data_IF_086868923016
#
_entry.id   IF_086868923016
#
_cell.length_a   1.000
_cell.length_b   1.000
_cell.length_c   1.000
_cell.angle_alpha   90.00
_cell.angle_beta   90.00
_cell.angle_gamma   90.00
#
_symmetry.space_group_name_H-M   'P 1'
#
loop_
_entity.id
_entity.type
_entity.pdbx_description
1 polymer ?
#
# COMPACT_ATOMS: atom_id res chain seq x y z
N UNK A 1 19.65 -30.63 15.66
CA UNK A 1 19.32 -29.50 14.30
C UNK A 1 18.60 -28.83 15.19
N UNK A 2 18.99 -27.33 16.05
CA UNK A 2 17.94 -26.26 16.17
C UNK A 2 18.24 -24.98 16.66
N UNK A 3 19.47 -24.75 17.32
CA UNK A 3 20.02 -23.82 18.33
C UNK A 3 20.18 -22.65 17.32
N UNK A 4 21.22 -23.12 16.26
CA UNK A 4 22.05 -22.42 15.47
C UNK A 4 20.73 -21.13 14.39
N UNK A 5 19.57 -22.57 14.24
CA UNK A 5 18.98 -21.86 12.89
C UNK A 5 17.92 -20.37 13.73
N UNK A 6 17.92 -20.75 15.27
CA UNK A 6 16.76 -19.72 16.07
C UNK A 6 17.87 -18.15 16.06
N UNK A 7 19.31 -18.93 16.81
CA UNK A 7 20.07 -17.06 16.69
C UNK A 7 20.08 -16.50 15.33
N UNK A 8 20.44 -17.51 14.50
CA UNK A 8 20.55 -16.01 13.13
C UNK A 8 19.17 -15.87 12.44
N UNK A 9 17.91 -16.15 12.46
CA UNK A 9 16.76 -15.37 12.44
C UNK A 9 16.46 -14.24 13.69
N UNK A 10 16.57 -14.62 14.97
CA UNK A 10 16.98 -13.28 15.62
C UNK A 10 17.82 -12.22 15.60
N UNK A 11 19.10 -12.49 15.11
CA UNK A 11 20.16 -11.47 14.95
C UNK A 11 19.46 -10.91 13.46
N UNK A 12 19.26 -11.47 12.73
CA UNK A 12 19.19 -11.24 11.46
C UNK A 12 17.70 -10.06 11.65
N UNK A 13 16.80 -10.44 12.24
CA UNK A 13 15.76 -9.40 12.25
C UNK A 13 15.65 -8.01 13.44
N UNK A 14 17.11 -8.71 14.48
CA UNK A 14 17.13 -7.52 15.16
C UNK A 14 18.11 -6.38 14.36
N UNK A 15 19.16 -6.74 13.35
CA UNK A 15 19.65 -6.00 12.38
C UNK A 15 18.95 -5.69 11.39
N UNK A 16 17.80 -6.07 10.76
CA UNK A 16 16.78 -5.10 10.16
C UNK A 16 15.77 -4.52 10.47
N UNK A 17 14.75 -4.59 12.03
CA UNK A 17 14.98 -3.46 12.64
C UNK A 17 15.38 -2.51 12.77
N UNK A 18 16.82 -2.78 12.91
CA UNK A 18 17.93 -1.63 13.56
C UNK A 18 18.18 -0.59 12.30
N UNK A 19 18.51 -1.40 10.76
CA UNK A 19 18.85 -0.88 10.00
C UNK A 19 17.42 0.13 8.76
N UNK A 20 16.79 -0.70 8.80
CA UNK A 20 15.59 0.14 8.17
C UNK A 20 14.76 1.49 8.74
N UNK A 21 14.76 1.25 10.40
CA UNK A 21 14.13 2.24 11.03
C UNK A 21 15.05 3.78 10.93
N UNK A 22 16.32 3.78 10.72
CA UNK A 22 17.13 5.13 10.69
C UNK A 22 16.68 5.47 9.33
N UNK A 23 16.69 4.63 8.56
CA UNK A 23 16.97 5.10 6.78
C UNK A 23 15.35 5.42 6.24
N UNK A 24 14.26 5.40 7.19
CA UNK A 24 13.39 5.70 7.14
C UNK A 24 12.49 7.35 7.71
N UNK A 25 13.50 7.59 8.65
CA UNK A 25 13.40 9.03 9.53
C UNK A 25 14.34 10.15 8.98
N UNK A 26 15.26 9.58 8.18
CA UNK A 26 15.83 10.80 7.88
C UNK A 26 16.30 11.29 6.43
N UNK A 27 15.70 11.12 5.34
CA UNK A 27 15.96 10.56 3.60
C UNK A 27 14.64 11.57 3.31
N UNK A 28 14.80 12.87 2.87
CA UNK A 28 13.78 13.64 1.97
C UNK A 28 13.49 12.83 0.89
N UNK A 29 11.71 13.24 0.65
CA UNK A 29 11.47 12.24 -0.36
C UNK A 29 12.12 12.42 -2.10
N UNK A 30 12.50 13.48 -2.03
CA UNK A 30 13.06 14.37 -3.33
C UNK A 30 14.15 13.78 -3.94
N UNK A 31 15.33 12.92 -2.90
CA UNK A 31 16.21 12.04 -3.04
C UNK A 31 15.78 11.01 -3.42
N UNK A 32 14.43 10.29 -2.72
CA UNK A 32 14.21 8.91 -3.24
C UNK A 32 13.87 8.77 -4.32
N UNK A 33 12.54 10.05 -4.70
CA UNK A 33 12.47 10.12 -6.45
C UNK A 33 13.42 10.32 -7.48
N UNK A 34 14.20 11.29 -6.79
CA UNK A 34 15.56 11.25 -7.78
C UNK A 34 15.93 10.13 -8.18
N UNK A 35 16.18 9.15 -7.14
CA UNK A 35 17.15 7.98 -7.31
C UNK A 35 16.52 6.94 -7.83
N UNK A 36 14.90 7.17 -7.72
CA UNK A 36 13.62 6.13 -8.43
C UNK A 36 14.19 6.52 -10.17
N UNK A 37 13.94 7.88 -10.25
CA UNK A 37 13.78 8.11 -11.95
C UNK A 37 15.12 7.81 -12.38
N UNK A 38 16.09 7.73 -11.66
CA UNK A 38 17.60 7.36 -12.35
C UNK A 38 17.86 5.95 -12.64
N UNK A 39 17.17 5.36 -11.55
CA UNK A 39 16.95 3.77 -11.91
C UNK A 39 16.00 3.62 -13.06
N UNK A 40 14.75 4.03 -13.09
CA UNK A 40 14.38 3.58 -14.09
C UNK A 40 14.87 4.14 -15.92
N UNK A 41 15.73 5.50 -15.90
CA UNK A 41 16.29 5.70 -16.83
C UNK A 41 17.73 4.56 -16.92
N UNK A 42 18.22 3.77 -16.26
CA UNK A 42 18.99 3.12 -16.46
C UNK A 42 19.19 1.30 -16.18
N UNK A 43 17.54 1.22 -16.03
CA UNK A 43 16.99 -0.73 -16.09
C UNK A 43 15.54 -0.44 -16.69
N UNK A 44 15.07 0.33 -17.63
CA UNK A 44 13.88 0.15 -18.07
C UNK A 44 13.36 -1.20 -17.90
N UNK A 45 12.09 -0.99 -17.61
CA UNK A 45 11.38 -2.19 -17.39
C UNK A 45 11.08 -2.93 -16.08
N UNK A 46 12.04 -2.39 -15.27
CA UNK A 46 12.12 -2.74 -14.22
C UNK A 46 11.70 -2.07 -12.97
N UNK A 47 11.82 -0.60 -13.26
CA UNK A 47 10.99 0.48 -12.59
C UNK A 47 9.65 1.47 -13.20
N UNK A 48 8.64 1.32 -12.51
CA UNK A 48 7.24 2.38 -13.27
C UNK A 48 8.02 3.93 -13.62
N UNK A 49 6.73 3.82 -14.81
CA UNK A 49 6.55 5.27 -14.92
C UNK A 49 5.94 6.23 -14.19
N UNK A 50 5.22 5.82 -13.39
CA UNK A 50 4.52 6.83 -12.28
C UNK A 50 5.50 7.15 -11.66
N UNK A 51 4.74 8.61 -10.65
CA UNK A 51 5.44 8.46 -9.54
C UNK A 51 6.11 8.20 -8.20
N UNK A 52 6.93 6.93 -7.70
CA UNK A 52 7.04 5.86 -7.18
C UNK A 52 6.26 6.36 -6.09
N UNK A 53 6.46 7.55 -5.51
CA UNK A 53 5.74 7.83 -4.00
C UNK A 53 4.11 8.77 -4.18
N UNK A 54 3.63 8.91 -5.17
CA UNK A 54 2.33 9.21 -5.19
C UNK A 54 1.71 8.76 -4.54
N UNK A 55 0.29 9.29 -3.61
CA UNK A 55 -0.75 8.88 -3.05
C UNK A 55 -1.51 8.95 -4.30
N UNK A 56 -2.63 7.72 -4.31
CA UNK A 56 -3.47 7.34 -5.25
C UNK A 56 -5.02 7.32 -4.11
N UNK A 57 -6.14 8.11 -4.64
CA UNK A 57 -6.97 8.16 -3.54
C UNK A 57 -7.80 6.34 -4.19
N UNK A 58 -8.72 5.84 -3.75
CA UNK A 58 -8.49 4.41 -3.48
C UNK A 58 -10.08 4.59 -2.52
N UNK A 59 -11.11 3.60 -3.08
CA UNK A 59 -12.00 2.63 -2.53
C UNK A 59 -11.62 2.02 -1.44
N UNK A 60 -11.59 1.98 -0.42
CA UNK A 60 -11.18 0.80 0.52
C UNK A 60 -11.73 -0.31 0.26
N UNK A 61 -13.34 -0.35 -0.40
CA UNK A 61 -13.58 -1.66 -0.27
C UNK A 61 -13.05 -2.38 -1.71
N UNK A 62 -12.38 -1.89 -2.47
CA UNK A 62 -11.45 -2.45 -4.00
C UNK A 62 -10.43 -3.19 -3.25
N UNK A 63 -9.93 -2.94 -1.96
CA UNK A 63 -8.90 -3.56 -1.50
C UNK A 63 -9.10 -4.55 -0.63
N UNK A 64 -9.40 -5.64 -1.75
CA UNK A 64 -9.94 -6.77 -0.90
C UNK A 64 -8.96 -8.40 -0.51
N UNK A 65 -7.89 -8.63 -0.93
CA UNK A 65 -6.62 -9.22 -1.21
C UNK A 65 -5.45 -9.10 0.03
N UNK A 66 -4.90 -9.73 0.17
CA UNK A 66 -3.23 -9.36 1.13
C UNK A 66 -2.23 -10.36 0.69
N UNK A 67 -1.14 -9.60 0.09
CA UNK A 67 -0.27 -10.28 -0.33
C UNK A 67 0.36 -11.29 0.92
N UNK A 68 0.71 -12.54 0.38
CA UNK A 68 1.09 -13.77 1.38
C UNK A 68 2.55 -13.14 1.64
N UNK A 69 3.17 -13.82 3.05
CA UNK A 69 4.24 -13.46 3.74
C UNK A 69 5.48 -13.12 2.78
N UNK A 70 5.24 -14.81 2.03
CA UNK A 70 6.44 -15.26 0.95
C UNK A 70 6.46 -14.13 0.42
N UNK A 71 6.18 -12.86 -0.64
CA UNK A 71 6.27 -11.49 -1.22
C UNK A 71 7.61 -11.02 -0.01
N UNK A 72 8.51 -10.45 -0.94
CA UNK A 72 9.61 -9.99 -0.53
C UNK A 72 9.41 -9.03 0.53
N UNK A 73 9.99 -8.83 1.65
CA UNK A 73 9.53 -7.81 2.14
C UNK A 73 10.83 -6.73 2.31
N UNK A 74 11.73 -6.57 1.27
CA UNK A 74 12.49 -5.53 0.93
C UNK A 74 11.66 -4.58 0.29
N UNK A 75 11.90 -3.30 0.76
CA UNK A 75 11.40 -2.14 0.00
C UNK A 75 11.62 -2.05 -1.44
N UNK A 76 10.34 -2.35 -2.13
CA UNK A 76 10.52 -2.12 -4.08
C UNK A 76 9.43 -1.07 -4.39
N UNK A 77 9.48 0.36 -3.73
CA UNK A 77 8.99 1.23 -4.23
C UNK A 77 9.33 1.87 -5.74
N UNK A 78 8.04 1.54 -6.46
CA UNK A 78 8.45 2.05 -7.99
C UNK A 78 8.60 0.80 -8.69
N UNK A 79 8.58 -0.36 -8.20
CA UNK A 79 9.22 -1.42 -8.94
C UNK A 79 8.59 -2.05 -9.59
N UNK A 80 8.58 -2.82 -10.42
CA UNK A 80 7.85 -3.69 -11.77
C UNK A 80 8.67 -5.39 -11.66
N UNK A 81 7.75 -6.11 -10.94
CA UNK A 81 7.61 -7.46 -10.90
C UNK A 81 7.14 -8.58 -11.85
N UNK A 82 7.83 -9.20 -12.36
CA UNK A 82 6.88 -10.16 -13.01
C UNK A 82 6.46 -11.43 -12.09
N UNK A 83 5.89 -12.79 -12.69
CA UNK A 83 5.90 -14.13 -12.04
C UNK A 83 4.57 -14.03 -11.61
N UNK A 84 4.39 -15.33 -10.62
CA UNK A 84 3.37 -15.26 -9.89
C UNK A 84 2.94 -14.83 -8.49
N UNK A 85 3.93 -14.33 -8.08
CA UNK A 85 3.39 -13.31 -6.57
C UNK A 85 2.32 -12.72 -6.35
N UNK A 86 1.30 -12.75 -7.29
CA UNK A 86 -0.28 -12.33 -7.24
C UNK A 86 -1.08 -13.73 -7.50
N UNK A 87 -0.87 -14.52 -7.57
CA UNK A 87 -1.39 -15.79 -7.52
C UNK A 87 -1.40 -16.14 -6.18
N UNK A 88 -0.78 -16.57 -5.24
CA UNK A 88 -1.02 -16.58 -3.88
C UNK A 88 -1.54 -15.57 -3.31
N UNK A 89 -2.59 -15.59 -2.44
CA UNK A 89 -2.76 -14.88 -1.56
C UNK A 89 -4.11 -15.09 -0.43
N UNK A 90 -4.33 -14.29 0.42
CA UNK A 90 -5.41 -14.46 1.62
C UNK A 90 -6.45 -13.09 1.35
N UNK A 91 -7.74 -13.51 2.09
CA UNK A 91 -8.32 -12.32 1.78
C UNK A 91 -8.34 -11.70 3.73
N UNK A 92 -8.25 -10.43 3.00
CA UNK A 92 -7.83 -9.38 3.59
C UNK A 92 -8.60 -8.74 4.86
N UNK A 93 -9.99 -8.94 4.95
CA UNK A 93 -11.21 -8.90 5.66
C UNK A 93 -11.11 -10.46 6.65
N UNK A 94 -10.43 -11.21 6.55
CA UNK A 94 -10.35 -12.57 7.33
C UNK A 94 -9.10 -12.93 7.93
N UNK A 95 -8.10 -11.57 7.84
CA UNK A 95 -6.93 -11.52 8.50
C UNK A 95 -7.10 -11.01 10.27
N UNK A 96 -6.52 -11.41 11.31
CA UNK A 96 -6.92 -11.51 12.82
C UNK A 96 -7.21 -9.92 13.05
N UNK A 97 -6.51 -8.43 12.36
CA UNK A 97 -6.96 -7.30 12.68
C UNK A 97 -7.85 -7.08 12.06
N UNK A 98 -8.73 -6.96 10.68
CA UNK A 98 -10.24 -6.58 10.31
C UNK A 98 -10.83 -7.65 11.18
N UNK A 99 -10.75 -8.84 11.12
CA UNK A 99 -11.97 -9.57 12.00
C UNK A 99 -11.64 -9.03 13.55
N UNK A 100 -11.00 -8.75 14.09
CA UNK A 100 -10.81 -8.50 15.73
C UNK A 100 -11.53 -6.93 16.16
N UNK A 101 -11.39 -5.98 14.48
CA UNK A 101 -11.51 -4.87 14.71
C UNK A 101 -12.81 -4.46 14.61
N UNK A 102 -13.78 -5.69 13.43
CA UNK A 102 -15.27 -6.26 13.05
C UNK A 102 -15.58 -6.43 14.45
N UNK A 103 -15.22 -7.38 15.61
CA UNK A 103 -15.73 -8.34 16.76
C UNK A 103 -15.93 -7.21 17.52
N UNK A 104 -15.05 -6.09 17.85
CA UNK A 104 -14.83 -4.94 18.69
C UNK A 104 -15.85 -3.67 17.98
N UNK A 105 -16.01 -3.46 16.96
CA UNK A 105 -16.55 -2.24 16.71
C UNK A 105 -17.66 -2.21 16.22
N UNK A 106 -18.19 -3.83 15.30
CA UNK A 106 -19.41 -4.48 15.17
C UNK A 106 -20.29 -5.42 15.78
N UNK A 107 -19.76 -6.20 16.39
CA UNK A 107 -20.41 -6.68 17.28
C UNK A 107 -20.22 -6.50 18.43
N UNK A 108 -19.48 -5.75 19.12
CA UNK A 108 -19.54 -5.12 20.41
C UNK A 108 -18.54 -5.54 21.93
N UNK A 109 -17.81 -6.40 21.25
CA UNK A 109 -17.07 -7.53 22.11
C UNK A 109 -15.77 -6.92 23.11
N UNK A 110 -15.53 -7.22 23.89
CA UNK A 110 -14.08 -6.44 24.40
C UNK A 110 -13.15 -7.26 24.48
N UNK A 111 -11.77 -6.07 24.23
CA UNK A 111 -10.93 -6.37 23.11
C UNK A 111 -10.25 -7.81 23.87
N UNK A 112 -10.50 -8.10 25.16
CA UNK A 112 -10.20 -9.88 25.57
C UNK A 112 -9.90 -10.62 24.58
N UNK A 113 -11.76 -10.75 23.78
CA UNK A 113 -12.65 -11.48 23.31
C UNK A 113 -12.62 -11.65 21.92
N UNK A 114 -11.82 -10.85 21.18
CA UNK A 114 -11.00 -10.52 19.90
C UNK A 114 -10.06 -11.16 19.64
N UNK A 115 -10.24 -12.22 18.03
CA UNK A 115 -9.46 -12.83 17.29
C UNK A 115 -7.99 -11.47 16.86
N UNK A 116 -8.21 -10.13 17.50
CA UNK A 116 -6.73 -9.73 17.51
C UNK A 116 -5.79 -10.05 18.69
N UNK A 117 -6.90 -10.03 19.75
CA UNK A 117 -5.68 -10.77 21.30
C UNK A 117 -5.39 -11.85 20.89
N UNK A 118 -6.53 -12.80 20.60
CA UNK A 118 -5.35 -14.14 20.43
C UNK A 118 -4.32 -14.34 19.43
N UNK A 119 -4.40 -13.80 18.05
CA UNK A 119 -3.46 -13.67 17.53
C UNK A 119 -1.97 -13.00 18.02
N UNK A 120 -2.30 -12.25 19.08
CA UNK A 120 -1.37 -11.62 19.16
C UNK A 120 -0.86 -12.05 20.56
N UNK A 121 -1.20 -12.82 21.73
CA UNK A 121 -0.87 -13.72 22.03
C UNK A 121 -0.33 -14.92 21.94
N UNK A 122 -0.75 -15.49 20.44
CA UNK A 122 0.04 -16.33 19.47
C UNK A 122 1.79 -16.09 18.89
N UNK A 123 1.69 -14.69 18.78
CA UNK A 123 2.69 -14.18 18.14
C UNK A 123 3.64 -13.79 19.28
N UNK A 124 3.43 -13.22 19.99
CA UNK A 124 3.83 -12.83 21.79
C UNK A 124 4.74 -14.37 22.04
N UNK A 125 4.46 -15.44 22.04
CA UNK A 125 4.86 -16.77 22.46
C UNK A 125 5.70 -17.34 21.68
N UNK A 126 5.21 -17.22 19.97
CA UNK A 126 6.15 -17.80 19.33
C UNK A 126 7.59 -16.58 18.50
N UNK A 127 7.34 -15.43 19.18
CA UNK A 127 8.03 -14.67 18.70
C UNK A 127 9.04 -13.19 19.69
N UNK A 128 8.49 -13.79 20.89
CA UNK A 128 8.40 -12.60 22.02
C UNK A 128 8.13 -10.75 21.78
N UNK A 129 7.89 -10.83 20.55
CA UNK A 129 7.31 -9.56 19.92
C UNK A 129 5.89 -9.92 19.20
N UNK A 130 4.62 -9.22 19.15
CA UNK A 130 3.66 -8.85 17.80
C UNK A 130 3.58 -7.33 18.18
N UNK A 131 3.19 -7.03 16.68
CA UNK A 131 2.97 -5.79 16.14
C UNK A 131 3.67 -4.50 16.90
N UNK A 132 4.98 -5.08 17.40
CA UNK A 132 5.80 -3.97 18.10
C UNK A 132 5.75 -3.78 19.54
N UNK A 133 5.12 -4.78 20.37
CA UNK A 133 4.46 -4.73 21.38
C UNK A 133 5.02 -6.20 22.19
N UNK A 134 5.74 -6.08 23.36
CA UNK A 134 6.47 -7.27 23.96
C UNK A 134 5.55 -7.37 24.82
N UNK A 135 4.76 -7.01 25.43
CA UNK A 135 3.62 -7.81 26.65
C UNK A 135 2.52 -7.52 26.64
N UNK A 136 1.57 -7.73 27.03
CA UNK A 136 0.11 -7.55 27.57
C UNK A 136 -0.22 -6.12 27.80
N UNK A 137 0.61 -5.55 28.82
CA UNK A 137 0.40 -4.14 28.51
C UNK A 137 1.03 -3.22 27.87
N UNK A 138 1.77 -3.50 27.07
CA UNK A 138 2.04 -3.15 25.98
C UNK A 138 0.77 -2.87 24.92
N UNK A 139 0.56 -4.09 24.68
CA UNK A 139 -0.74 -4.53 23.29
C UNK A 139 -1.79 -3.59 24.20
N UNK A 140 -2.21 -3.77 24.98
CA UNK A 140 -3.60 -2.46 26.15
C UNK A 140 -3.18 -1.15 25.66
N UNK A 141 -2.49 -0.81 25.81
CA UNK A 141 -1.83 1.11 24.82
C UNK A 141 -2.61 0.37 23.82
N UNK A 142 -1.72 -0.47 22.71
CA UNK A 142 -1.94 -0.44 21.54
C UNK A 142 -3.70 -0.63 20.87
N UNK A 143 -4.24 -1.08 22.20
CA UNK A 143 -5.98 -0.97 21.92
C UNK A 143 -6.78 0.08 22.16
N UNK A 144 -6.26 1.02 23.26
CA UNK A 144 -6.65 2.28 23.69
C UNK A 144 -6.23 3.34 22.37
N UNK A 145 -4.86 2.96 21.71
CA UNK A 145 -4.72 3.61 20.62
C UNK A 145 -5.56 3.53 18.94
N UNK A 146 -5.71 2.12 19.11
CA UNK A 146 -7.30 2.04 18.35
C UNK A 146 -8.29 2.50 18.46
N UNK A 147 -8.77 2.60 19.31
CA UNK A 147 -9.97 3.11 19.76
C UNK A 147 -9.95 4.59 19.98
N UNK A 148 -8.91 5.73 19.69
CA UNK A 148 -8.85 6.62 19.84
C UNK A 148 -9.22 7.12 17.91
N UNK A 149 -8.17 5.97 17.53
CA UNK A 149 -7.75 5.93 15.88
C UNK A 149 -9.63 5.49 15.29
N UNK A 150 -10.29 4.68 15.69
CA UNK A 150 -11.89 4.53 15.46
C UNK A 150 -12.31 5.96 15.49
N UNK A 151 -12.40 6.77 16.41
CA UNK A 151 -13.66 7.76 17.04
C UNK A 151 -12.62 8.90 16.18
N UNK A 152 -11.28 9.00 15.63
CA UNK A 152 -11.04 9.94 15.02
C UNK A 152 -11.69 9.76 13.75
N UNK A 153 -11.20 8.46 12.53
CA UNK A 153 -11.49 8.45 11.73
C UNK A 153 -13.52 8.50 11.10
N UNK A 154 -13.88 8.48 12.26
CA UNK A 154 -15.56 8.32 12.76
C UNK A 154 -15.74 9.94 12.73
N UNK A 155 -15.53 10.53 13.27
CA UNK A 155 -16.12 11.72 13.42
C UNK A 155 -15.33 12.94 12.40
N UNK A 156 -14.05 13.04 12.08
CA UNK A 156 -13.13 13.57 11.02
C UNK A 156 -12.80 12.84 9.81
N UNK A 157 -13.12 11.67 9.35
CA UNK A 157 -13.04 11.14 8.62
C UNK A 157 -11.27 11.06 7.99
N UNK A 158 -11.30 10.04 7.16
CA UNK A 158 -9.51 9.97 6.81
C UNK A 158 -8.51 10.87 6.67
N UNK A 159 -7.68 11.37 7.71
CA UNK A 159 -6.63 12.31 7.28
C UNK A 159 -5.53 11.53 6.88
N UNK A 160 -4.29 12.07 6.47
CA UNK A 160 -2.88 11.84 6.02
C UNK A 160 -2.26 11.80 6.84
N UNK A 161 -1.20 10.74 6.91
CA UNK A 161 -0.51 10.89 8.32
C UNK A 161 0.86 11.87 7.82
N UNK A 162 1.19 12.69 6.86
CA UNK A 162 2.02 14.36 6.62
C UNK A 162 0.62 15.40 7.41
N UNK A 163 -0.61 15.05 7.39
CA UNK A 163 -1.42 16.02 8.02
C UNK A 163 -1.21 15.74 9.84
N UNK A 164 -1.66 14.51 10.21
CA UNK A 164 -1.35 13.95 11.56
C UNK A 164 -0.14 14.46 12.17
N UNK A 165 1.13 13.91 11.70
CA UNK A 165 2.29 14.02 11.95
C UNK A 165 2.81 15.74 12.04
N UNK A 166 1.97 16.44 11.51
CA UNK A 166 2.64 17.97 11.62
C UNK A 166 3.83 18.33 10.81
N UNK A 167 4.33 19.89 10.89
CA UNK A 167 5.05 19.82 10.11
C UNK A 167 6.64 19.41 10.44
N UNK A 168 6.71 19.16 11.70
CA UNK A 168 8.44 18.72 12.04
C UNK A 168 8.30 17.00 11.85
N UNK A 169 7.57 17.03 10.96
CA UNK A 169 7.53 15.22 10.82
C UNK A 169 8.01 15.00 9.82
N UNK A 170 9.47 14.39 9.66
CA UNK A 170 9.52 13.88 8.28
C UNK A 170 8.47 13.30 7.32
N UNK A 171 8.39 14.03 6.17
CA UNK A 171 7.53 14.16 5.44
C UNK A 171 7.41 12.42 4.67
N UNK A 172 8.74 12.00 4.83
CA UNK A 172 9.00 10.49 4.15
C UNK A 172 8.42 9.70 4.72
N UNK A 173 8.88 9.65 6.25
CA UNK A 173 8.34 8.82 6.78
C UNK A 173 6.75 8.72 7.31
N UNK A 174 5.78 9.96 7.51
CA UNK A 174 4.37 10.00 7.25
C UNK A 174 4.00 9.42 5.99
N UNK A 175 4.69 9.73 4.49
CA UNK A 175 3.82 9.10 3.52
C UNK A 175 4.72 7.93 3.40
N UNK A 176 5.27 7.09 3.81
CA UNK A 176 6.03 5.84 3.41
C UNK A 176 4.59 4.61 4.61
N UNK A 177 4.30 5.54 5.41
CA UNK A 177 3.54 5.33 6.67
C UNK A 177 1.83 5.02 5.95
N UNK A 178 1.54 5.56 4.96
CA UNK A 178 -0.02 5.52 4.44
C UNK A 178 0.28 3.80 4.18
N UNK A 179 -1.51 3.29 3.92
CA UNK A 179 -1.42 2.03 3.39
C UNK A 179 -0.94 1.80 2.18
N UNK A 180 -0.09 0.95 2.01
CA UNK A 180 0.96 0.48 1.67
C UNK A 180 0.06 -0.85 0.69
N UNK A 181 -0.09 -0.90 -0.80
CA UNK A 181 -0.48 -1.32 -1.79
C UNK A 181 0.25 -2.02 -3.05
N UNK A 182 0.36 -3.55 -3.39
CA UNK A 182 0.49 -3.59 -4.75
C UNK A 182 -0.69 -4.14 -5.94
N UNK A 183 -0.25 -3.87 -6.89
CA UNK A 183 -1.39 -4.06 -8.22
C UNK A 183 -0.72 -4.88 -8.93
N UNK A 184 -1.44 -6.18 -8.83
CA UNK A 184 -1.28 -7.55 -9.51
C UNK A 184 -1.62 -7.70 -11.02
N UNK A 185 -1.69 -8.39 -11.90
CA UNK A 185 -1.72 -8.46 -13.46
C UNK A 185 -2.71 -7.90 -14.08
N UNK A 186 -3.73 -8.16 -13.65
CA UNK A 186 -4.87 -7.53 -14.09
C UNK A 186 -5.67 -6.23 -13.01
N UNK A 187 -4.43 -5.44 -12.45
CA UNK A 187 -4.90 -4.39 -11.62
C UNK A 187 -5.54 -4.32 -10.59
N UNK A 188 -6.02 -5.95 -9.88
CA UNK A 188 -6.51 -5.76 -8.34
C UNK A 188 -5.26 -4.85 -7.43
N UNK A 189 -6.01 -4.85 -6.92
CA UNK A 189 -5.07 -4.00 -5.44
C UNK A 189 -5.21 -4.93 -4.25
N UNK A 190 -3.71 -5.26 -3.61
CA UNK A 190 -3.70 -6.22 -2.46
C UNK A 190 -2.65 -5.12 -1.32
N UNK A 191 -3.18 -5.61 -0.20
CA UNK A 191 -2.61 -4.87 0.27
C UNK A 191 -1.32 -5.67 0.91
N UNK A 192 0.14 -4.94 1.28
CA UNK A 192 1.12 -5.40 1.46
C UNK A 192 1.39 -5.19 2.41
N UNK A 193 1.59 -3.68 3.38
CA UNK A 193 2.14 -3.12 4.20
C UNK A 193 1.67 -2.14 5.00
N UNK A 194 1.66 -1.66 6.04
CA UNK A 194 1.58 -0.60 6.56
C UNK A 194 -0.46 -0.57 6.45
N UNK A 195 -0.69 0.86 7.72
CA UNK A 195 -1.97 1.35 7.48
C UNK A 195 -3.07 0.04 7.85
N UNK A 196 -2.74 -1.25 8.07
CA UNK A 196 -4.05 -2.15 7.96
C UNK A 196 -5.08 -1.74 8.79
N UNK A 197 -4.71 -1.49 9.94
CA UNK A 197 -6.06 -0.76 10.95
C UNK A 197 -7.26 0.46 10.63
N UNK A 198 -5.50 1.19 10.00
CA UNK A 198 -6.54 2.45 9.24
C UNK A 198 -7.46 2.02 7.82
N UNK A 199 -6.98 0.69 7.05
CA UNK A 199 -7.74 0.42 5.95
C UNK A 199 -8.89 -0.34 6.92
N UNK A 200 -8.57 -1.25 7.49
CA UNK A 200 -10.05 -1.88 7.81
C UNK A 200 -11.13 -1.24 8.76
N UNK A 201 -10.36 -0.45 9.81
CA UNK A 201 -11.83 0.44 10.21
C UNK A 201 -12.50 1.42 9.28
N UNK A 202 -11.67 2.05 7.62
CA UNK A 202 -12.07 2.86 6.84
C UNK A 202 -13.50 2.07 6.31
N UNK A 203 -12.98 0.89 5.77
CA UNK A 203 -13.53 -0.17 5.48
C UNK A 203 -15.06 -0.64 6.44
N UNK A 204 -15.00 -0.59 7.50
CA UNK A 204 -15.86 -0.67 8.57
C UNK A 204 -16.94 0.49 8.97
N UNK A 205 -16.30 1.84 8.76
CA UNK A 205 -17.29 2.88 8.40
C UNK A 205 -17.66 3.53 7.31
N UNK A 206 -17.20 2.55 6.46
CA UNK A 206 -17.80 3.02 5.10
C UNK A 206 -17.23 3.70 4.17
N UNK A 207 -15.83 4.58 4.91
CA UNK A 207 -14.83 5.84 4.23
C UNK A 207 -15.00 5.55 2.85
N UNK A 208 -15.52 6.39 2.12
CA UNK A 208 -15.34 6.21 0.12
C UNK A 208 -14.22 6.28 -0.30
N UNK A 209 -12.58 6.88 0.47
CA UNK A 209 -11.77 7.35 -0.28
C UNK A 209 -10.77 7.12 0.34
N UNK A 210 -9.77 6.73 0.46
CA UNK A 210 -8.56 6.63 1.33
C UNK A 210 -6.96 6.81 0.54
N UNK A 211 -6.15 7.55 0.86
CA UNK A 211 -4.94 7.99 0.42
C UNK A 211 -4.28 6.41 0.26
N UNK A 212 -3.88 5.95 -0.58
CA UNK A 212 -2.70 4.97 -0.56
C UNK A 212 -1.50 4.73 -1.23
N UNK A 213 -0.32 4.36 -0.59
CA UNK A 213 1.11 4.36 -1.82
C UNK A 213 1.58 3.36 -2.79
N UNK A 214 1.51 3.13 -3.66
CA UNK A 214 1.62 1.74 -4.17
C UNK A 214 3.36 1.44 -4.14
N UNK A 215 3.11 0.32 -3.77
CA UNK A 215 4.45 -0.33 -3.45
C UNK A 215 4.80 -0.66 -4.65
N UNK A 216 4.61 -1.75 -5.42
CA UNK A 216 4.91 -2.61 -6.91
C UNK A 216 3.82 -2.77 -7.62
N UNK A 217 4.29 -3.06 -9.23
CA UNK A 217 3.32 -3.07 -9.93
C UNK A 217 3.38 -4.56 -10.70
N UNK A 218 2.67 -5.52 -10.74
CA UNK A 218 2.82 -6.51 -11.77
C UNK A 218 3.36 -6.22 -13.03
N UNK A 219 3.92 -7.14 -13.87
CA UNK A 219 4.81 -6.40 -15.29
C UNK A 219 3.68 -6.69 -16.29
N UNK A 220 2.68 -7.44 -16.05
CA UNK A 220 1.39 -7.26 -17.09
C UNK A 220 0.44 -6.14 -16.58
N UNK A 221 0.32 -5.18 -15.41
CA UNK A 221 0.19 -3.65 -15.04
C UNK A 221 0.75 -2.86 -15.73
N UNK A 222 2.13 -3.21 -15.96
CA UNK A 222 3.02 -2.16 -16.19
C UNK A 222 2.83 -2.26 -17.74
N UNK A 223 2.95 -3.15 -18.58
CA UNK A 223 2.42 -3.37 -19.86
C UNK A 223 1.27 -2.41 -20.49
N UNK A 224 0.04 -2.60 -19.35
CA UNK A 224 -0.97 -2.03 -19.56
C UNK A 224 -0.92 -0.48 -19.47
N UNK A 225 -0.14 -0.16 -18.78
CA UNK A 225 0.20 1.47 -18.39
C UNK A 225 1.05 1.99 -19.51
N UNK A 226 2.10 1.29 -19.96
CA UNK A 226 2.97 1.73 -21.24
C UNK A 226 2.05 1.61 -22.17
N UNK A 227 0.77 0.89 -22.94
CA UNK A 227 0.16 1.11 -23.66
C UNK A 227 -0.80 2.09 -23.81
N UNK A 228 -1.44 2.35 -22.61
CA UNK A 228 -1.46 3.56 -22.26
C UNK A 228 -1.62 4.82 -23.31
N UNK A 229 -0.30 5.28 -22.01
CA UNK A 229 0.88 6.10 -22.04
C UNK A 229 1.27 6.39 -23.34
N UNK A 230 1.82 5.51 -24.67
CA UNK A 230 2.09 5.14 -26.08
C UNK A 230 0.58 5.69 -26.85
N UNK A 231 -0.40 5.40 -26.52
CA UNK A 231 -1.68 5.84 -27.21
C UNK A 231 -1.86 7.67 -27.27
N UNK A 232 -1.84 7.79 -26.25
CA UNK A 232 -1.65 8.82 -25.10
C UNK A 232 -0.88 10.27 -26.23
N UNK A 233 0.37 9.65 -26.74
CA UNK A 233 1.96 10.27 -27.43
C UNK A 233 1.42 9.92 -28.60
N UNK A 234 0.97 9.24 -29.57
CA UNK A 234 0.82 8.92 -30.77
C UNK A 234 0.07 9.89 -31.55
N UNK A 235 0.58 10.04 -32.83
CA UNK A 235 -0.01 11.03 -33.56
C UNK A 235 -1.98 10.64 -33.75
N UNK A 236 -2.53 11.60 -34.05
CA UNK A 236 -4.25 11.28 -33.93
C UNK A 236 -4.69 10.68 -35.11
N UNK A 237 -3.84 10.17 -35.80
CA UNK A 237 -3.87 9.52 -37.58
C UNK A 237 -3.85 8.10 -36.90
N UNK A 238 -3.40 7.55 -36.03
CA UNK A 238 -3.46 6.03 -35.66
C UNK A 238 -4.46 5.86 -34.29
N UNK A 239 -5.18 6.89 -33.80
CA UNK A 239 -6.03 6.24 -33.01
C UNK A 239 -7.42 5.79 -33.65
N UNK A 240 -7.92 6.00 -34.79
CA UNK A 240 -9.05 5.42 -35.24
C UNK A 240 -9.15 4.02 -35.72
N UNK A 241 -7.93 3.19 -36.07
CA UNK A 241 -7.66 1.83 -36.06
C UNK A 241 -7.65 0.82 -34.92
N UNK A 242 -7.24 1.25 -33.88
CA UNK A 242 -7.49 0.67 -32.84
C UNK A 242 -8.90 0.54 -32.01
N UNK A 243 -10.00 1.15 -32.36
CA UNK A 243 -10.94 1.12 -31.28
C UNK A 243 -11.66 -0.46 -31.27
N UNK A 244 -11.76 -1.13 -31.75
CA UNK A 244 -11.98 -2.76 -31.57
C UNK A 244 -11.21 -3.62 -30.44
N UNK A 245 -10.79 -2.93 -29.78
CA UNK A 245 -10.15 -3.41 -28.94
C UNK A 245 -11.50 -3.27 -27.35
N UNK A 246 -12.25 -3.89 -27.29
CA UNK A 246 -13.07 -3.55 -26.24
C UNK A 246 -12.79 -4.12 -24.62
N UNK A 247 -11.56 -4.24 -23.87
CA UNK A 247 -11.56 -4.48 -22.35
C UNK A 247 -11.35 -3.18 -22.02
N UNK A 248 -10.82 -1.47 -22.68
CA UNK A 248 -9.82 -0.06 -22.39
C UNK A 248 -10.96 0.15 -21.23
N UNK A 249 -12.09 0.39 -21.82
CA UNK A 249 -13.01 1.75 -20.46
C UNK A 249 -13.21 1.67 -19.49
N UNK A 250 -13.06 0.38 -18.73
CA UNK A 250 -12.89 0.43 -17.33
C UNK A 250 -12.20 -0.16 -16.46
N UNK A 251 -10.70 0.37 -17.15
CA UNK A 251 -9.40 0.32 -17.15
C UNK A 251 -9.01 1.38 -16.80
N UNK A 252 -9.43 3.01 -17.77
CA UNK A 252 -9.17 4.08 -17.39
C UNK A 252 -9.75 4.55 -15.94
N UNK A 253 -10.88 4.37 -15.60
CA UNK A 253 -11.12 4.42 -14.38
C UNK A 253 -9.94 4.25 -13.31
N UNK A 254 -9.07 3.23 -13.63
CA UNK A 254 -8.45 2.46 -12.54
C UNK A 254 -7.44 3.55 -11.61
N UNK A 255 -7.57 3.94 -10.19
CA UNK A 255 -6.79 4.99 -9.66
C UNK A 255 -5.31 5.07 -10.07
N UNK A 256 -4.58 3.78 -10.05
CA UNK A 256 -3.38 3.77 -10.32
C UNK A 256 -2.93 4.52 -12.00
N UNK A 257 -4.18 4.63 -12.81
CA UNK A 257 -3.82 4.64 -14.46
C UNK A 257 -4.43 6.37 -14.66
N UNK A 258 -4.89 6.92 -13.12
CA UNK A 258 -5.47 8.83 -13.45
C UNK A 258 -4.40 9.79 -13.78
N UNK A 259 -3.31 9.48 -13.44
CA UNK A 259 -2.43 10.07 -14.04
C UNK A 259 -2.23 10.83 -15.46
N UNK A 260 -2.23 9.01 -16.32
CA UNK A 260 -1.86 9.06 -17.93
C UNK A 260 -3.30 9.72 -18.41
N UNK A 261 -4.05 9.63 -17.61
CA UNK A 261 -5.83 10.05 -17.99
C UNK A 261 -5.56 11.87 -18.18
N UNK A 262 -5.61 12.20 -17.12
CA UNK A 262 -4.83 13.87 -16.85
C UNK A 262 -4.15 14.67 -18.04
N UNK A 263 -3.17 14.02 -18.07
CA UNK A 263 -2.24 13.87 -19.07
C UNK A 263 -2.55 14.05 -20.50
N UNK A 264 -4.15 13.69 -20.49
CA UNK A 264 -4.43 13.38 -21.75
C UNK A 264 -5.35 14.63 -22.29
N UNK A 265 -6.47 14.89 -21.32
CA UNK A 265 -7.35 15.82 -21.45
C UNK A 265 -6.77 17.40 -20.89
N UNK A 266 -5.60 17.95 -20.52
CA UNK A 266 -4.77 19.22 -20.62
C UNK A 266 -4.46 19.06 -22.16
N UNK A 267 -4.18 17.97 -22.95
CA UNK A 267 -3.70 18.16 -24.09
C UNK A 267 -4.62 18.90 -25.42
N UNK A 268 -5.97 18.62 -25.01
CA UNK A 268 -7.16 18.39 -25.55
C UNK A 268 -7.67 19.83 -25.50
N UNK A 269 -7.10 20.47 -24.59
CA UNK A 269 -7.72 21.93 -24.14
C UNK A 269 -6.79 23.12 -24.49
N UNK A 270 -5.49 22.57 -24.93
CA UNK A 270 -5.00 23.59 -25.62
C UNK A 270 -4.79 23.64 -26.64
N UNK A 271 -5.45 23.27 -27.60
CA UNK A 271 -5.45 22.94 -29.04
C UNK A 271 -6.41 23.73 -29.77
N UNK A 272 -7.67 24.58 -29.34
CA UNK A 272 -8.58 25.32 -29.69
C UNK A 272 -8.87 26.92 -29.93
N UNK A 273 -7.34 27.26 -29.98
CA UNK A 273 -6.90 28.91 -29.76
C UNK A 273 -6.22 29.01 -30.63
N UNK A 274 -6.71 28.75 -31.75
CA UNK A 274 -6.00 29.55 -32.96
C UNK A 274 -6.92 29.96 -34.18
#
# INVERSE_FOLDING_TARGET
MSRHRRIRGRVAAALRSRVTRPVRGVAPLAPLAAAHRLRRRLVPGRYTDAPAFALRRVDPARIRRSVLETAPRTPQWGRVVGGDWDAEWEPFDERPVPTGLRQRYVEGRDWADTALVEAFDDQLARFGNAWGCTSREGFARRCREIDRLHASLRDQGYRRQETLRGPDAYATTARLDEINVDVGRDGTLYWRAYGQHRLALAKLLGIESVPVLIHRRHANWQAVRDGLRDTASGPRSDRRSRSDRRPYSDRRSHPDLRDLVAETSDADTSGESS
#
